data_IF_502381407288
#
_entry.id   IF_502381407288
#
_cell.length_a   1.000
_cell.length_b   1.000
_cell.length_c   1.000
_cell.angle_alpha   90.00
_cell.angle_beta   90.00
_cell.angle_gamma   90.00
#
_symmetry.space_group_name_H-M   'P 1'
#
loop_
_entity.id
_entity.type
_entity.pdbx_description
1 polymer ?
#
# COMPACT_ATOMS: atom_id res chain seq x y z
N UNK A 1 -4.73 -6.69 14.57
CA UNK A 1 -5.52 -6.39 13.80
C UNK A 1 -6.99 -6.84 14.38
N UNK A 2 -7.76 -6.01 13.77
CA UNK A 2 -9.12 -6.45 14.17
C UNK A 2 -9.30 -7.17 12.87
N UNK A 3 -9.72 -8.17 12.49
CA UNK A 3 -10.16 -8.49 11.45
C UNK A 3 -11.75 -7.96 10.70
N UNK A 4 -12.16 -6.97 9.96
CA UNK A 4 -13.19 -6.20 10.05
C UNK A 4 -14.16 -7.09 9.30
N UNK A 5 -15.15 -7.13 9.47
CA UNK A 5 -16.09 -7.76 8.08
C UNK A 5 -16.00 -7.54 7.11
N UNK A 6 -16.07 -7.52 5.85
CA UNK A 6 -16.06 -6.67 4.44
C UNK A 6 -17.19 -7.48 3.95
N UNK A 7 -18.65 -6.32 3.93
CA UNK A 7 -19.62 -6.89 3.75
C UNK A 7 -19.52 -6.72 1.87
N UNK A 8 -19.64 -8.05 1.79
CA UNK A 8 -20.03 -8.05 -0.11
C UNK A 8 -21.04 -7.60 -0.77
N UNK A 9 -21.36 -6.04 -1.74
CA UNK A 9 -22.69 -5.42 -2.26
C UNK A 9 -22.33 -5.96 -3.68
N UNK A 10 -23.51 -5.69 -4.35
CA UNK A 10 -23.76 -5.85 -5.54
C UNK A 10 -23.83 -4.23 -6.32
N UNK A 11 -23.26 -4.32 -6.99
CA UNK A 11 -23.50 -2.64 -7.89
C UNK A 11 -23.05 -2.84 -9.27
N UNK A 12 -23.92 -2.57 -10.48
CA UNK A 12 -24.31 -2.79 -11.71
C UNK A 12 -23.67 -4.26 -12.50
N UNK A 13 -24.36 -5.40 -11.51
CA UNK A 13 -23.92 -6.65 -12.14
C UNK A 13 -22.80 -7.45 -11.78
N UNK A 14 -21.62 -6.35 -10.89
CA UNK A 14 -20.17 -7.35 -10.17
C UNK A 14 -20.67 -6.94 -9.03
N UNK A 15 -19.86 -7.63 -7.95
CA UNK A 15 -19.64 -8.08 -7.05
C UNK A 15 -18.52 -7.32 -6.37
N UNK A 16 -18.45 -6.26 -5.11
CA UNK A 16 -17.39 -5.60 -4.36
C UNK A 16 -17.51 -6.10 -3.28
N UNK A 17 -16.26 -6.03 -2.60
CA UNK A 17 -16.20 -5.97 -1.04
C UNK A 17 -15.89 -4.73 -0.73
N UNK A 18 -16.63 -4.33 0.48
CA UNK A 18 -16.61 -2.35 1.00
C UNK A 18 -15.85 -2.75 2.57
N UNK A 19 -14.90 -1.67 2.74
CA UNK A 19 -14.07 -1.62 3.84
C UNK A 19 -14.84 -0.10 4.16
N UNK A 20 -14.09 -0.23 5.17
CA UNK A 20 -14.71 1.27 6.14
C UNK A 20 -12.99 1.77 6.89
N UNK A 21 -12.59 2.96 5.79
CA UNK A 21 -11.72 4.09 6.23
C UNK A 21 -11.90 4.68 7.70
N UNK A 22 -11.17 4.15 8.72
CA UNK A 22 -10.83 5.34 10.02
C UNK A 22 -10.47 6.13 9.57
N UNK A 23 -10.22 7.08 8.85
CA UNK A 23 -9.37 7.90 8.12
C UNK A 23 -8.89 9.31 9.39
N UNK A 24 -10.08 9.76 10.12
CA UNK A 24 -10.15 11.04 10.99
C UNK A 24 -9.48 10.71 12.66
N UNK A 25 -9.02 9.33 12.92
CA UNK A 25 -9.07 8.19 13.66
C UNK A 25 -7.21 8.09 14.04
N UNK A 26 -7.30 7.69 12.69
CA UNK A 26 -5.76 7.60 11.96
C UNK A 26 -5.01 8.89 12.41
N UNK A 27 -5.56 9.62 11.69
CA UNK A 27 -4.88 11.24 11.62
C UNK A 27 -4.75 11.50 12.92
N UNK A 28 -5.51 11.74 14.13
CA UNK A 28 -5.38 12.15 15.14
C UNK A 28 -4.14 11.30 16.39
N UNK A 29 -3.64 10.03 15.39
CA UNK A 29 -2.93 8.89 16.36
C UNK A 29 -1.42 8.88 15.45
N UNK A 30 -1.11 10.03 14.61
CA UNK A 30 -0.14 10.15 13.86
C UNK A 30 1.38 9.91 14.40
N UNK A 31 1.79 9.00 14.08
CA UNK A 31 3.37 9.35 15.21
C UNK A 31 4.76 8.99 14.69
N UNK A 32 5.82 10.59 14.56
CA UNK A 32 6.57 10.00 13.58
C UNK A 32 7.65 8.80 13.93
N UNK A 33 7.55 8.09 12.12
CA UNK A 33 8.73 6.73 12.54
C UNK A 33 10.06 6.94 12.55
N UNK A 34 10.93 7.92 13.97
CA UNK A 34 11.87 8.33 13.68
C UNK A 34 13.40 7.44 13.08
N UNK A 35 13.82 8.52 12.05
CA UNK A 35 15.23 7.75 11.77
C UNK A 35 14.19 7.01 9.89
N UNK A 36 13.26 7.23 9.48
CA UNK A 36 12.63 7.33 7.94
C UNK A 36 12.76 8.33 7.26
N UNK A 37 13.09 8.19 6.21
CA UNK A 37 13.56 8.75 5.19
C UNK A 37 12.61 8.92 3.94
N UNK A 38 12.40 9.86 3.10
CA UNK A 38 12.23 9.86 1.35
C UNK A 38 13.19 10.47 0.52
N UNK A 39 13.75 9.69 0.23
CA UNK A 39 15.35 10.23 -1.05
C UNK A 39 14.63 10.16 -2.28
N UNK A 40 14.99 11.27 -3.11
CA UNK A 40 15.04 11.62 -4.81
C UNK A 40 15.54 11.25 -5.30
N UNK A 41 15.60 10.13 -6.43
CA UNK A 41 16.46 10.11 -8.00
C UNK A 41 15.85 10.50 -8.94
N UNK A 42 17.61 11.11 -9.63
CA UNK A 42 16.95 11.38 -11.57
C UNK A 42 18.15 10.94 -11.82
N UNK A 43 17.95 10.19 -12.49
CA UNK A 43 18.70 9.12 -13.87
C UNK A 43 19.79 8.42 -12.77
N UNK A 44 19.21 7.62 -11.61
CA UNK A 44 20.39 7.26 -10.75
C UNK A 44 21.07 7.83 -9.57
N UNK A 45 20.69 9.64 -9.90
CA UNK A 45 21.73 10.53 -9.16
C UNK A 45 20.92 10.70 -7.43
N UNK A 46 21.00 10.52 -6.41
CA UNK A 46 20.86 10.74 -5.91
C UNK A 46 20.23 12.96 -5.73
N UNK A 47 19.06 13.40 -5.45
CA UNK A 47 18.70 14.81 -5.28
C UNK A 47 18.51 15.09 -3.62
N UNK A 48 18.61 14.24 -2.92
CA UNK A 48 19.04 14.42 -1.30
C UNK A 48 17.50 13.66 -0.65
N UNK A 49 17.67 13.66 0.64
CA UNK A 49 16.20 13.86 1.46
C UNK A 49 15.43 14.40 1.05
N UNK A 50 14.09 13.86 0.61
CA UNK A 50 13.11 14.86 0.75
C UNK A 50 12.00 15.24 1.66
N UNK A 51 12.23 13.97 2.42
CA UNK A 51 11.69 13.94 3.56
C UNK A 51 12.16 13.03 5.12
N UNK A 52 12.40 13.44 5.74
CA UNK A 52 12.34 12.82 7.07
C UNK A 52 11.60 12.78 8.47
N UNK A 53 12.04 11.37 9.03
CA UNK A 53 10.93 11.12 10.14
C UNK A 53 9.43 11.35 9.92
N UNK A 54 9.16 10.66 8.88
CA UNK A 54 7.60 10.63 8.10
C UNK A 54 6.40 9.87 9.41
N UNK A 55 5.72 9.92 9.37
CA UNK A 55 4.32 9.62 10.07
C UNK A 55 4.22 8.28 10.11
N UNK A 56 4.05 7.68 11.08
CA UNK A 56 3.90 5.77 10.60
C UNK A 56 2.87 5.79 10.15
N UNK A 57 2.57 4.60 9.21
CA UNK A 57 1.41 4.40 8.09
C UNK A 57 2.01 3.50 7.43
N UNK A 58 0.88 2.90 6.67
CA UNK A 58 1.42 2.37 5.02
C UNK A 58 1.21 3.58 3.98
N UNK A 59 2.72 3.41 2.94
CA UNK A 59 2.35 4.25 2.11
C UNK A 59 2.25 3.51 1.05
N UNK A 60 1.47 4.54 -0.30
CA UNK A 60 1.44 3.81 -1.38
C UNK A 60 2.01 4.82 -2.42
N UNK A 61 2.74 4.68 -3.58
CA UNK A 61 3.11 5.45 -4.41
C UNK A 61 2.19 5.95 -5.10
N UNK A 62 1.55 7.03 -5.31
CA UNK A 62 0.74 8.15 -5.97
C UNK A 62 1.41 9.16 -6.75
N UNK A 63 0.43 9.21 -7.79
CA UNK A 63 0.82 10.32 -8.72
C UNK A 63 -0.24 11.32 -8.91
N UNK A 64 -0.17 12.51 -9.27
CA UNK A 64 -1.27 13.63 -9.49
C UNK A 64 -0.71 13.87 -10.72
N UNK A 65 -1.69 14.11 -11.78
CA UNK A 65 -1.63 14.87 -12.88
C UNK A 65 -2.10 15.81 -13.07
N UNK A 66 -1.21 16.98 -13.75
CA UNK A 66 -2.23 17.78 -13.88
C UNK A 66 -2.37 18.45 -15.64
N UNK A 67 -3.46 18.95 -16.30
CA UNK A 67 -3.85 18.96 -18.04
C UNK A 67 -3.50 17.91 -18.21
N UNK A 68 -2.97 17.80 -19.74
CA UNK A 68 -2.62 17.06 -20.32
C UNK A 68 -1.01 16.25 -20.81
N UNK A 69 -0.93 15.68 -19.19
CA UNK A 69 0.50 15.60 -19.11
C UNK A 69 0.64 13.62 -18.93
N UNK A 70 1.29 13.01 -19.47
CA UNK A 70 1.46 11.58 -19.65
C UNK A 70 2.41 11.00 -18.77
N UNK A 71 2.45 10.36 -17.73
CA UNK A 71 3.10 9.37 -17.01
C UNK A 71 3.04 8.09 -17.33
N UNK A 72 4.33 7.42 -17.28
CA UNK A 72 4.82 5.81 -17.43
C UNK A 72 5.84 5.53 -16.40
N UNK A 73 4.93 4.63 -15.41
CA UNK A 73 5.89 3.68 -14.45
C UNK A 73 6.45 2.71 -14.24
N UNK A 74 7.65 2.40 -13.94
CA UNK A 74 8.26 1.03 -13.80
C UNK A 74 8.17 0.65 -12.98
N UNK A 75 7.76 -0.40 -11.26
CA UNK A 75 7.82 -0.33 -10.34
C UNK A 75 8.68 -1.68 -10.39
N UNK A 76 9.22 -2.26 -11.22
CA UNK A 76 10.71 -3.12 -10.68
C UNK A 76 10.26 -4.67 -11.65
N UNK A 77 11.05 -5.50 -11.18
CA UNK A 77 12.21 -5.20 -10.89
C UNK A 77 13.72 -4.54 -11.99
N UNK A 78 13.06 -4.38 -13.31
CA UNK A 78 14.49 -4.16 -14.05
C UNK A 78 13.89 -3.11 -14.46
N UNK A 79 15.12 -2.75 -13.46
CA UNK A 79 14.95 -0.83 -13.27
C UNK A 79 15.91 0.06 -14.44
N UNK A 80 15.87 1.06 -15.20
CA UNK A 80 16.85 1.66 -15.65
C UNK A 80 17.96 2.02 -15.21
N UNK A 81 17.82 2.35 -14.05
CA UNK A 81 18.89 3.13 -12.93
C UNK A 81 18.50 2.48 -11.60
N UNK A 82 18.93 1.23 -11.61
CA UNK A 82 18.40 0.97 -10.04
C UNK A 82 19.16 1.57 -8.82
N UNK A 83 18.85 1.87 -7.68
CA UNK A 83 19.63 2.74 -6.40
C UNK A 83 21.53 1.64 -6.57
N UNK A 84 22.44 2.35 -6.70
CA UNK A 84 23.39 2.17 -5.89
C UNK A 84 24.33 2.23 -4.37
N UNK A 85 23.50 3.08 -3.64
CA UNK A 85 23.69 3.70 -2.46
C UNK A 85 22.54 2.76 -1.52
N UNK A 86 21.99 2.31 -1.75
CA UNK A 86 21.20 1.35 -0.47
C UNK A 86 21.42 -0.24 -0.61
N UNK A 87 21.79 -0.75 0.55
CA UNK A 87 22.49 -1.42 0.56
C UNK A 87 21.21 -2.88 0.02
N UNK A 88 20.39 -2.52 0.65
CA UNK A 88 18.87 -2.72 1.07
C UNK A 88 17.80 -2.60 0.09
N UNK A 89 17.11 -2.85 -0.96
CA UNK A 89 15.76 -2.37 -1.51
C UNK A 89 15.40 -3.48 -2.44
N UNK A 90 14.00 -2.95 -2.14
CA UNK A 90 13.03 -4.41 -3.08
C UNK A 90 11.82 -3.42 -3.96
N UNK A 91 11.81 -3.77 -5.38
CA UNK A 91 11.12 -3.03 -5.81
C UNK A 91 9.78 -3.10 -6.03
N UNK A 92 8.91 -2.36 -6.11
CA UNK A 92 7.44 -2.33 -5.80
C UNK A 92 6.72 -3.30 -6.28
N UNK A 93 6.84 -4.09 -7.25
CA UNK A 93 6.36 -5.25 -8.30
C UNK A 93 6.46 -6.02 -6.73
N UNK A 94 7.53 -6.61 -6.01
CA UNK A 94 7.59 -7.65 -5.26
C UNK A 94 6.24 -7.50 -3.97
N UNK A 95 6.36 -6.18 -3.87
CA UNK A 95 5.17 -6.22 -2.46
C UNK A 95 3.21 -6.09 -3.09
N UNK A 96 3.40 -6.23 -4.58
CA UNK A 96 2.03 -6.63 -5.03
C UNK A 96 1.99 -7.93 -4.47
N UNK A 97 2.86 -8.46 -4.80
CA UNK A 97 3.28 -10.29 -4.70
C UNK A 97 2.93 -10.91 -3.34
N UNK A 98 3.69 -9.88 -2.11
CA UNK A 98 3.42 -9.84 -0.52
C UNK A 98 2.15 -9.46 -0.35
N UNK A 99 0.92 -8.00 -0.54
CA UNK A 99 0.54 -8.14 -0.24
C UNK A 99 -1.10 -8.71 -1.04
N UNK A 100 -0.67 -9.45 -1.78
CA UNK A 100 -1.81 -10.50 -2.44
C UNK A 100 -1.46 -11.76 -1.25
N UNK A 101 -0.30 -12.50 -0.82
CA UNK A 101 -0.22 -13.63 -0.34
C UNK A 101 -0.87 -13.41 1.23
N UNK A 102 -0.42 -11.91 1.97
CA UNK A 102 -0.62 -11.40 3.18
C UNK A 102 -2.42 -10.70 3.16
N UNK A 103 -3.24 -10.75 2.47
CA UNK A 103 -4.50 -10.86 1.45
C UNK A 103 -5.03 -12.06 1.63
N UNK A 104 -5.00 -12.91 1.05
CA UNK A 104 -5.32 -14.20 1.28
C UNK A 104 -5.40 -15.12 2.24
N UNK A 105 -4.19 -14.64 3.22
CA UNK A 105 -4.02 -15.54 4.76
C UNK A 105 -4.57 -14.94 5.78
N UNK A 106 -5.04 -13.61 5.66
CA UNK A 106 -6.19 -12.47 6.20
C UNK A 106 -7.40 -13.12 6.40
N UNK A 107 -7.91 -13.33 4.83
CA UNK A 107 -8.57 -14.26 4.49
C UNK A 107 -9.70 -15.29 4.78
N UNK A 108 -8.29 -16.08 4.70
CA UNK A 108 -8.69 -17.41 5.57
C UNK A 108 -8.63 -17.70 6.93
N UNK A 109 -7.65 -16.47 7.42
CA UNK A 109 -7.47 -16.45 9.17
C UNK A 109 -9.32 -16.18 9.55
N UNK A 110 -10.06 -14.84 8.57
CA UNK A 110 -11.29 -14.41 9.27
C UNK A 110 -12.65 -15.46 9.29
N UNK A 111 -12.32 -16.36 7.98
CA UNK A 111 -13.24 -17.34 7.78
C UNK A 111 -13.24 -18.33 8.69
N UNK A 112 -12.03 -18.79 9.56
CA UNK A 112 -11.70 -19.92 10.41
C UNK A 112 -12.43 -19.25 11.80
N UNK A 113 -11.96 -18.33 11.99
CA UNK A 113 -12.21 -17.37 12.94
C UNK A 113 -14.24 -16.98 13.44
N UNK A 114 -14.88 -17.20 12.07
CA UNK A 114 -15.98 -17.12 11.84
C UNK A 114 -17.09 -17.91 11.31
N UNK A 115 -16.28 -19.16 11.23
CA UNK A 115 -16.95 -20.53 11.07
C UNK A 115 -18.95 -20.81 11.89
N UNK A 116 -19.28 -20.50 11.19
CA UNK A 116 -20.86 -20.80 11.49
C UNK A 116 -21.41 -19.35 11.69
N UNK A 117 -20.79 -18.65 11.59
CA UNK A 117 -21.16 -16.77 12.10
C UNK A 117 -21.45 -16.07 10.65
N UNK A 118 -20.95 -16.92 9.52
CA UNK A 118 -21.60 -15.73 8.22
C UNK A 118 -22.63 -16.12 8.00
N UNK A 119 -23.42 -14.90 7.01
CA UNK A 119 -24.33 -14.83 6.44
C UNK A 119 -24.86 -15.57 5.48
N UNK A 120 -25.71 -17.06 5.08
CA UNK A 120 -26.04 -17.57 3.88
C UNK A 120 -26.58 -16.38 3.16
N UNK A 121 -25.56 -16.82 1.81
CA UNK A 121 -26.05 -15.77 0.79
C UNK A 121 -27.03 -16.99 -0.27
#
# INVERSE_FOLDING_TARGET
MELNLKPLVKFKNHLYFEEKDCVSEAEKALKPAVGSKMVMYKNGESQGVAFEDMFEGIYYPAISLYKASTVTVNFGPDFKYPPTDQEVYQPMSEAATQAMAECALADTLYHIDNEGKLPEF
#
